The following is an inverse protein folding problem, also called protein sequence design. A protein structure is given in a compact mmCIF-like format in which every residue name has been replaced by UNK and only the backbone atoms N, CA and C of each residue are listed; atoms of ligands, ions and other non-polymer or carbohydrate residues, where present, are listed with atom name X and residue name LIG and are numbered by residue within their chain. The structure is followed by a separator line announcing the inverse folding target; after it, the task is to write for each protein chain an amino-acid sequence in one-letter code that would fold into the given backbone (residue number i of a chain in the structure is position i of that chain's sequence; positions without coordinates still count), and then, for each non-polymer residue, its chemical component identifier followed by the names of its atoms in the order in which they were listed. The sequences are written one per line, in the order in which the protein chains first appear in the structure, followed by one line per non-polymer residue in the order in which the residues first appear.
data_IF_519790899247
#
_entry.id   IF_519790899247
#
_cell.length_a   1.000
_cell.length_b   1.000
_cell.length_c   1.000
_cell.angle_alpha   90.00
_cell.angle_beta   90.00
_cell.angle_gamma   90.00
#
_symmetry.space_group_name_H-M   'P 1'
#
loop_
_entity.id
_entity.type
_entity.pdbx_description
1 polymer ?
#
# COMPACT_ATOMS: atom_id res chain seq x y z
N UNK A 1 11.96 -22.08 6.63
CA UNK A 1 11.35 -21.38 5.39
C UNK A 1 12.03 -20.91 4.40
N UNK A 2 11.94 -21.70 3.12
CA UNK A 2 12.62 -21.21 1.77
C UNK A 2 12.05 -21.17 0.62
N UNK A 3 12.66 -20.32 0.12
CA UNK A 3 11.77 -20.12 -1.21
C UNK A 3 10.67 -19.03 -1.42
N UNK A 4 9.54 -19.73 -2.30
CA UNK A 4 8.62 -19.50 -2.41
C UNK A 4 7.40 -18.33 -0.93
N UNK A 5 7.58 -19.47 0.25
CA UNK A 5 7.08 -19.38 1.11
C UNK A 5 7.65 -18.00 2.12
N UNK A 6 8.81 -17.95 2.24
CA UNK A 6 9.54 -17.09 3.08
C UNK A 6 9.28 -15.75 2.52
N UNK A 7 9.67 -15.54 0.84
CA UNK A 7 9.06 -14.05 0.24
C UNK A 7 7.21 -13.80 0.52
N UNK A 8 6.91 -15.05 0.48
CA UNK A 8 5.32 -14.69 0.38
C UNK A 8 5.19 -13.87 2.25
N UNK A 9 5.59 -14.58 3.20
CA UNK A 9 5.43 -14.07 4.24
C UNK A 9 6.15 -12.81 4.67
N UNK A 10 7.52 -12.09 3.64
CA UNK A 10 7.46 -11.12 3.97
C UNK A 10 7.03 -10.07 2.75
N UNK A 11 6.71 -10.23 1.96
CA UNK A 11 4.89 -9.42 1.00
C UNK A 11 4.34 -9.69 1.86
N UNK A 12 3.77 -10.32 2.72
CA UNK A 12 2.26 -10.10 3.99
C UNK A 12 2.37 -9.11 4.85
N UNK A 13 3.59 -9.48 5.60
CA UNK A 13 4.11 -8.21 6.23
C UNK A 13 4.38 -7.05 5.91
N UNK A 14 5.29 -6.56 5.00
CA UNK A 14 4.93 -5.46 4.40
C UNK A 14 3.65 -4.52 3.55
N UNK A 15 2.94 -5.42 3.23
CA UNK A 15 1.75 -5.01 3.06
C UNK A 15 0.77 -4.64 3.96
N UNK A 16 0.68 -6.00 5.18
CA UNK A 16 -0.01 -5.19 6.51
C UNK A 16 0.85 -4.17 6.97
N UNK A 17 1.46 -3.69 7.04
CA UNK A 17 1.52 -2.44 7.49
C UNK A 17 2.05 -1.43 6.41
N UNK A 18 1.94 -1.57 5.53
CA UNK A 18 1.23 -0.41 4.52
C UNK A 18 0.17 -0.29 4.66
N UNK A 19 -0.91 -1.25 4.78
CA UNK A 19 -2.48 -1.07 4.61
C UNK A 19 -2.71 -0.31 6.13
N UNK A 20 -2.25 -0.84 7.10
CA UNK A 20 -2.42 -0.04 8.38
C UNK A 20 -1.54 1.45 8.13
N UNK A 21 -0.98 1.73 7.54
CA UNK A 21 -0.19 3.47 7.17
C UNK A 21 -1.59 3.99 6.89
N UNK A 22 -2.09 2.72 5.16
CA UNK A 22 -2.84 3.75 4.83
C UNK A 22 -4.09 3.49 5.44
N UNK A 23 -4.77 2.92 5.97
CA UNK A 23 -5.80 3.31 7.17
C UNK A 23 -5.89 4.49 8.13
N UNK A 24 -4.70 4.25 8.54
CA UNK A 24 -4.29 5.77 9.63
C UNK A 24 -4.27 6.91 9.04
N UNK A 25 -3.97 7.16 7.64
CA UNK A 25 -3.81 8.12 6.30
C UNK A 25 -5.28 8.95 6.15
N UNK A 26 -6.14 7.74 5.56
CA UNK A 26 -7.39 8.33 5.53
C UNK A 26 -8.13 9.15 6.70
N UNK A 27 -7.93 7.94 7.94
CA UNK A 27 -8.93 8.36 9.21
C UNK A 27 -8.00 10.02 9.55
N UNK A 28 -7.03 10.70 9.28
CA UNK A 28 -6.54 12.03 9.31
C UNK A 28 -6.79 12.59 8.31
N UNK A 29 -7.15 12.30 7.10
CA UNK A 29 -7.70 13.02 6.36
C UNK A 29 -8.97 13.32 6.52
N UNK A 30 -9.79 12.27 6.63
CA UNK A 30 -11.31 13.12 7.33
C UNK A 30 -11.37 13.89 8.34
N UNK A 31 -10.34 13.88 9.56
CA UNK A 31 -9.88 14.82 10.33
C UNK A 31 -9.53 16.11 10.50
N UNK A 32 -9.45 15.93 8.48
CA UNK A 32 -8.38 17.39 8.17
C UNK A 32 -7.26 17.47 8.39
N UNK A 33 -6.67 16.34 9.22
CA UNK A 33 -4.82 16.83 9.24
C UNK A 33 -4.83 15.99 7.83
N UNK A 34 -4.41 16.72 6.54
CA UNK A 34 -4.34 16.34 5.71
C UNK A 34 -2.37 16.25 5.86
N UNK A 35 -1.75 16.95 6.13
CA UNK A 35 -0.07 16.87 6.54
C UNK A 35 0.42 15.37 7.14
N UNK A 36 -0.75 15.30 7.84
CA UNK A 36 -0.49 13.57 8.62
C UNK A 36 -0.86 12.89 7.72
N UNK A 37 -1.88 12.68 6.88
CA UNK A 37 -2.01 11.93 6.11
C UNK A 37 -1.14 11.33 4.85
N UNK A 38 -0.73 12.75 4.56
CA UNK A 38 0.59 12.43 3.87
C UNK A 38 1.71 11.74 4.39
N UNK A 39 2.25 12.00 5.44
CA UNK A 39 2.86 11.30 5.59
C UNK A 39 2.79 9.84 6.34
N UNK A 40 1.83 9.85 6.49
CA UNK A 40 1.23 7.77 6.52
C UNK A 40 1.22 7.48 5.15
N UNK A 41 0.82 7.71 4.26
CA UNK A 41 1.00 7.31 2.69
C UNK A 41 2.46 7.62 3.00
N UNK A 42 3.53 8.41 2.61
CA UNK A 42 4.38 8.07 2.11
C UNK A 42 5.22 7.39 3.14
N UNK A 43 5.36 6.86 4.81
CA UNK A 43 5.18 5.69 5.44
C UNK A 43 5.28 4.16 5.02
N UNK A 44 3.31 4.11 4.00
CA UNK A 44 2.77 2.68 3.25
C UNK A 44 3.41 2.57 2.11
N UNK A 45 4.40 3.75 1.31
CA UNK A 45 5.03 3.81 -0.03
C UNK A 45 5.99 2.98 0.33
N UNK A 46 6.86 3.76 1.81
CA UNK A 46 8.00 2.56 1.92
C UNK A 46 7.85 0.88 2.21
N UNK A 47 7.15 1.08 2.94
CA UNK A 47 6.98 -0.28 3.27
C UNK A 47 5.87 -1.37 2.05
N UNK A 48 5.43 -0.85 1.23
CA UNK A 48 5.15 -1.12 -0.34
C UNK A 48 6.44 -1.38 -1.46
N UNK A 49 7.41 -0.32 -1.19
CA UNK A 49 8.53 -0.72 -2.28
C UNK A 49 9.26 -1.77 -1.38
N UNK A 50 9.29 -1.95 -0.09
CA UNK A 50 10.06 -3.29 0.15
C UNK A 50 9.49 -4.74 0.05
N UNK A 51 8.08 -4.42 0.03
CA UNK A 51 7.49 -5.95 -0.40
C UNK A 51 7.32 -5.73 -2.20
N UNK A 52 7.65 -4.80 -2.51
CA UNK A 52 7.72 -4.72 -4.37
C UNK A 52 8.81 -5.60 -4.78
N UNK A 53 10.13 -5.35 -3.82
CA UNK A 53 11.44 -5.81 -4.29
C UNK A 53 10.87 -7.67 -4.33
N UNK A 54 10.51 -7.91 -3.29
CA UNK A 54 10.17 -9.11 -3.37
C UNK A 54 9.63 -10.03 -4.30
N UNK A 55 8.44 -9.17 -4.28
CA UNK A 55 7.37 -9.35 -6.17
C UNK A 55 8.29 -9.77 -6.89
N UNK A 56 9.39 -8.45 -7.13
CA UNK A 56 10.31 -7.95 -8.23
C UNK A 56 11.15 -9.20 -8.59
N UNK A 57 11.51 -9.88 -7.42
CA UNK A 57 12.78 -11.03 -6.96
C UNK A 57 12.17 -12.08 -7.66
N UNK A 58 10.99 -12.47 -7.46
CA UNK A 58 10.13 -13.77 -7.98
C UNK A 58 9.92 -13.62 -8.99
N UNK A 59 9.47 -12.34 -10.05
CA UNK A 59 9.17 -12.36 -11.54
C UNK A 59 10.55 -12.54 -12.38
N UNK A 60 11.70 -12.27 -11.66
CA UNK A 60 13.07 -12.50 -12.20
C UNK A 60 13.60 -13.46 -12.11
N UNK A 61 13.53 -14.38 -11.29
CA UNK A 61 13.72 -15.74 -11.14
C UNK A 61 12.70 -16.79 -11.99
N UNK A 62 11.62 -16.34 -12.55
CA UNK A 62 10.70 -16.84 -13.24
C UNK A 62 11.17 -16.39 -14.99
N UNK A 63 11.53 -15.81 -15.32
CA UNK A 63 11.78 -15.19 -16.55
C UNK A 63 13.32 -15.34 -16.76
N UNK A 64 13.84 -16.18 -15.80
CA UNK A 64 15.67 -16.66 -15.78
C UNK A 64 15.17 -18.20 -15.92
N UNK A 65 14.11 -18.80 -15.90
CA UNK A 65 13.90 -20.30 -16.58
C UNK A 65 13.53 -21.20 -15.14
N UNK A 66 13.76 -19.74 -14.12
CA UNK A 66 13.41 -21.23 -12.80
C UNK A 66 11.52 -21.27 -12.62
N UNK A 67 11.46 -22.62 -13.03
CA UNK A 67 10.21 -22.75 -12.29
C UNK A 67 9.56 -22.33 -10.72
N UNK A 68 8.98 -21.28 -10.84
CA UNK A 68 8.33 -21.22 -9.52
C UNK A 68 6.58 -22.15 -9.53
N UNK A 69 6.54 -22.83 -8.43
CA UNK A 69 5.25 -23.56 -8.00
C UNK A 69 4.31 -22.01 -7.50
N UNK A 70 3.30 -21.74 -8.06
CA UNK A 70 1.92 -20.96 -7.52
C UNK A 70 1.54 -21.68 -6.64
N UNK A 71 1.18 -21.41 -4.55
CA UNK A 71 0.61 -22.23 -3.67
C UNK A 71 -0.57 -20.64 -3.57
N UNK A 72 -1.43 -21.38 -2.72
CA UNK A 72 -2.43 -20.47 -2.29
C UNK A 72 -1.87 -19.32 -1.00
N UNK A 73 -0.79 -19.36 -0.08
CA UNK A 73 -0.03 -18.48 0.43
C UNK A 73 0.67 -17.90 -0.47
N UNK A 74 1.56 -17.68 -1.68
CA UNK A 74 1.94 -17.08 -2.65
C UNK A 74 0.54 -16.21 -3.14
N UNK A 75 -0.80 -16.96 -3.94
CA UNK A 75 -1.72 -16.48 -4.76
C UNK A 75 -2.14 -15.14 -3.41
N UNK A 76 -2.55 -15.78 -2.16
CA UNK A 76 -2.60 -14.71 -0.97
C UNK A 76 -2.14 -13.53 -0.43
N UNK A 77 -0.47 -13.67 -1.16
CA UNK A 77 0.13 -12.68 -0.93
C UNK A 77 0.23 -11.56 -1.88
N UNK A 78 0.11 -11.75 -3.11
CA UNK A 78 -0.14 -11.23 -4.04
C UNK A 78 -1.73 -10.64 -4.14
N UNK A 79 -2.63 -11.03 -3.94
CA UNK A 79 -3.87 -10.52 -3.10
C UNK A 79 -4.07 -9.42 -2.39
N UNK A 80 -3.09 -9.78 -1.16
CA UNK A 80 -3.42 -8.63 -0.17
C UNK A 80 -2.10 -7.39 -0.89
N UNK A 81 -1.09 -7.63 -1.85
CA UNK A 81 -0.28 -6.42 -2.35
C UNK A 81 -1.24 -6.27 -3.06
N UNK A 82 -1.83 -6.47 -4.34
CA UNK A 82 -2.24 -5.38 -5.39
C UNK A 82 -3.29 -4.93 -4.58
N UNK A 83 -3.78 -5.54 -3.92
CA UNK A 83 -5.33 -4.77 -3.40
C UNK A 83 -5.12 -3.52 -2.28
N UNK A 84 -3.93 -3.68 -1.85
CA UNK A 84 -3.17 -2.57 -1.13
C UNK A 84 -2.73 -1.37 -1.94
N UNK A 85 -2.25 -1.56 -2.87
CA UNK A 85 -1.47 -0.48 -3.75
C UNK A 85 -2.97 -0.44 -4.28
N UNK A 86 -4.01 -0.68 -4.58
CA UNK A 86 -5.65 -0.08 -4.75
C UNK A 86 -5.83 0.67 -4.02
N UNK A 87 -5.76 0.33 -2.73
CA UNK A 87 -6.30 0.98 -2.10
C UNK A 87 -5.81 2.34 -1.76
N UNK A 88 -4.70 2.18 -1.86
CA UNK A 88 -3.24 3.47 -1.61
C UNK A 88 -3.66 4.58 -2.73
N UNK A 89 -3.97 4.07 -3.60
CA UNK A 89 -4.42 5.11 -4.93
C UNK A 89 -5.74 5.62 -4.75
N UNK A 90 -6.77 5.05 -4.06
CA UNK A 90 -7.84 5.32 -3.95
C UNK A 90 -7.75 6.26 -2.73
N UNK A 91 -6.76 6.26 -1.83
CA UNK A 91 -6.55 7.09 -0.36
C UNK A 91 -5.93 8.09 -0.63
N UNK A 92 -5.40 8.54 -2.06
CA UNK A 92 -4.79 9.82 -2.42
C UNK A 92 -6.39 10.61 -2.84
N UNK A 93 -6.78 10.14 -3.82
CA UNK A 93 -7.88 10.86 -4.44
C UNK A 93 -9.05 10.87 -2.93
N UNK A 94 -9.04 10.10 -1.77
CA UNK A 94 -10.01 10.64 -0.56
C UNK A 94 -9.28 11.30 -0.42
N UNK A 95 -8.82 11.87 -0.07
CA UNK A 95 -6.89 12.77 0.43
C UNK A 95 -7.98 14.03 -0.30
N UNK A 96 -7.36 14.10 -1.90
CA UNK A 96 -7.65 15.15 -2.10
C UNK A 96 -9.41 15.97 -2.17
N UNK A 97 -10.16 15.24 -2.19
CA UNK A 97 -11.64 15.13 -2.02
C UNK A 97 -12.14 15.51 -0.83
N UNK A 98 -11.76 15.16 0.17
CA UNK A 98 -11.53 15.44 2.01
C UNK A 98 -11.03 17.22 2.22
N UNK A 99 -10.05 17.63 0.98
CA UNK A 99 -8.85 18.76 1.14
C UNK A 99 -10.29 20.33 0.29
N UNK A 100 -10.37 19.61 -0.53
CA UNK A 100 -11.36 20.35 -1.49
C UNK A 100 -12.72 20.62 -0.15
N UNK A 101 -13.38 19.66 -0.29
CA UNK A 101 -14.45 20.03 0.77
C UNK A 101 -14.21 20.87 2.04
N UNK A 102 -13.11 20.41 2.72
CA UNK A 102 -12.83 21.40 4.12
C UNK A 102 -12.35 22.76 3.66
N UNK A 103 -12.29 22.73 2.27
CA UNK A 103 -11.48 24.36 1.98
C UNK A 103 -12.76 25.37 1.81
N UNK A 104 -13.74 24.44 0.86
CA UNK A 104 -15.03 25.24 0.50
C UNK A 104 -15.99 25.40 1.72
N UNK A 105 -15.81 25.01 2.93
CA UNK A 105 -16.44 24.81 4.58
C UNK A 105 -15.78 26.48 4.90
N UNK A 106 -14.42 26.79 4.78
CA UNK A 106 -13.95 28.48 5.24
C UNK A 106 -14.56 29.25 4.56
N UNK A 107 -15.25 30.09 5.15
CA UNK A 107 -15.76 30.80 5.38
C UNK A 107 -15.09 32.20 3.88
N UNK A 108 -15.62 32.26 2.59
CA UNK A 108 -14.85 33.19 1.58
C UNK A 108 -14.88 34.50 1.85
N UNK A 109 -13.82 34.96 2.78
CA UNK A 109 -13.70 36.56 3.10
C UNK A 109 -14.24 37.42 1.39
N UNK A 110 -15.13 37.94 1.51
CA UNK A 110 -15.40 38.88 0.90
C UNK A 110 -14.68 39.97 0.57
#
# INVERSE_FOLDING_TARGET
MDGIELASFEIISSVGAARSSIMEAMQFARQGQFKRAYEKIDEANAYLSDGHKKHVELIQKESSGDQITVTILFMHAEDQFMTTYSLRDVTYEMIAIWEELKSEERPRVK
#
